data_IF_898814638285
#
_entry.id   IF_898814638285
#
_cell.length_a   1.000
_cell.length_b   1.000
_cell.length_c   1.000
_cell.angle_alpha   90.00
_cell.angle_beta   90.00
_cell.angle_gamma   90.00
#
_symmetry.space_group_name_H-M   'P 1'
#
loop_
_entity.id
_entity.type
_entity.pdbx_description
1 polymer ?
#
# COMPACT_ATOMS: atom_id res chain seq x y z
N UNK A 1 -16.89 -16.70 -15.04
CA UNK A 1 -16.34 -15.32 -15.28
C UNK A 1 -15.16 -16.43 -14.10
N UNK A 2 -13.83 -16.47 -14.15
CA UNK A 2 -12.81 -16.85 -13.17
C UNK A 2 -12.61 -15.93 -12.24
N UNK A 3 -13.21 -15.80 -10.95
CA UNK A 3 -12.92 -14.64 -9.98
C UNK A 3 -11.47 -15.18 -9.49
N UNK A 4 -10.72 -13.65 -9.18
CA UNK A 4 -9.22 -14.05 -8.75
C UNK A 4 -9.16 -14.34 -7.18
N UNK A 5 -8.40 -15.35 -7.11
CA UNK A 5 -8.46 -16.34 -5.79
C UNK A 5 -7.70 -14.78 -4.87
N UNK A 6 -6.62 -14.24 -5.54
CA UNK A 6 -6.19 -13.27 -4.41
C UNK A 6 -5.54 -12.10 -5.19
N UNK A 7 -5.70 -10.56 -4.50
CA UNK A 7 -5.32 -9.42 -4.86
C UNK A 7 -4.10 -9.00 -4.54
N UNK A 8 -2.87 -8.67 -5.12
CA UNK A 8 -1.58 -7.80 -4.73
C UNK A 8 -1.75 -6.09 -4.80
N UNK A 9 -1.27 -5.91 -3.61
CA UNK A 9 -1.18 -4.32 -4.20
C UNK A 9 -0.28 -3.91 -3.31
N UNK A 10 0.76 -2.94 -4.58
CA UNK A 10 2.23 -2.66 -3.73
C UNK A 10 1.73 -1.47 -4.04
N UNK A 11 2.21 0.14 -3.35
CA UNK A 11 2.25 1.21 -3.42
C UNK A 11 3.90 1.70 -2.62
N UNK A 12 4.40 2.68 -3.91
CA UNK A 12 5.50 3.16 -3.77
C UNK A 12 5.43 4.62 -3.32
N UNK A 13 5.87 5.37 -2.64
CA UNK A 13 6.28 6.66 -2.36
C UNK A 13 7.58 7.29 -2.36
N UNK A 14 7.51 8.26 -3.18
CA UNK A 14 9.65 8.70 -3.23
C UNK A 14 8.80 10.07 -2.93
N UNK A 15 9.53 10.75 -1.57
CA UNK A 15 9.32 12.33 -1.89
C UNK A 15 11.08 12.58 -1.60
N UNK A 16 11.26 14.07 -2.63
CA UNK A 16 12.53 14.97 -2.63
C UNK A 16 12.53 15.45 -1.24
N UNK A 17 13.54 15.65 -0.38
CA UNK A 17 13.92 15.82 1.24
C UNK A 17 14.92 16.97 0.95
N UNK A 18 15.05 17.55 -0.24
CA UNK A 18 16.57 18.65 -1.13
C UNK A 18 18.05 17.90 -0.56
N UNK A 19 18.76 18.61 -0.44
CA UNK A 19 20.07 18.33 -0.28
C UNK A 19 20.72 17.25 -0.83
N UNK A 20 20.44 16.63 -1.61
CA UNK A 20 20.88 15.37 -2.53
C UNK A 20 20.00 14.00 -1.57
N UNK A 21 18.82 14.24 -0.77
CA UNK A 21 18.25 13.26 -0.31
C UNK A 21 16.84 12.90 -0.70
N UNK A 22 16.11 11.66 -0.65
CA UNK A 22 15.12 11.53 -0.82
C UNK A 22 14.82 9.78 -0.11
N UNK A 23 13.40 10.89 0.71
CA UNK A 23 12.59 9.33 1.63
C UNK A 23 11.79 8.69 0.22
N UNK A 24 11.92 7.63 0.44
CA UNK A 24 11.21 6.47 -0.11
C UNK A 24 10.55 5.74 0.49
N UNK A 25 9.53 5.30 0.77
CA UNK A 25 8.30 4.73 1.73
C UNK A 25 8.05 3.66 0.51
N UNK A 26 8.00 1.95 0.87
CA UNK A 26 7.04 1.20 0.34
C UNK A 26 6.14 0.39 1.35
N UNK A 27 5.03 0.55 0.37
CA UNK A 27 4.92 -1.03 1.26
C UNK A 27 3.36 -1.62 0.39
N UNK A 28 3.04 -2.96 0.76
CA UNK A 28 2.34 -4.14 -0.14
C UNK A 28 1.12 -4.62 0.98
N UNK A 29 0.45 -5.48 0.29
CA UNK A 29 -0.87 -5.78 1.19
C UNK A 29 -0.82 -7.18 0.01
N UNK A 30 -1.26 -8.34 0.62
CA UNK A 30 -1.96 -9.55 -0.34
C UNK A 30 -2.97 -9.86 0.47
N UNK A 31 -4.24 -10.02 -0.03
CA UNK A 31 -5.61 -10.11 0.13
C UNK A 31 -6.12 -11.17 -0.80
N UNK A 32 -6.63 -12.23 0.07
CA UNK A 32 -7.70 -13.26 -1.00
C UNK A 32 -8.75 -12.50 -0.60
N UNK A 33 -9.36 -13.02 -2.23
CA UNK A 33 -10.92 -12.79 -2.26
C UNK A 33 -11.30 -14.26 -2.31
N UNK A 34 -12.88 -14.54 -1.13
CA UNK A 34 -13.18 -15.75 -1.11
C UNK A 34 -14.69 -15.60 -2.26
N UNK A 35 -15.29 -16.43 -2.88
CA UNK A 35 -16.05 -16.93 -3.93
C UNK A 35 -16.68 -15.80 -3.66
N UNK A 36 -17.48 -15.15 -2.62
CA UNK A 36 -18.80 -14.38 -2.22
C UNK A 36 -18.32 -12.89 -2.69
N UNK A 37 -16.91 -12.54 -2.23
CA UNK A 37 -16.61 -11.49 -2.43
C UNK A 37 -16.70 -10.77 -3.50
N UNK A 38 -16.58 -9.39 -3.76
CA UNK A 38 -16.79 -8.72 -4.69
C UNK A 38 -15.31 -8.37 -4.83
N UNK A 39 -14.39 -8.92 -5.81
CA UNK A 39 -13.06 -8.22 -6.36
C UNK A 39 -12.95 -6.89 -6.04
N UNK A 40 -13.49 -5.90 -6.75
CA UNK A 40 -13.28 -4.59 -6.52
C UNK A 40 -12.93 -3.54 -5.51
N UNK A 41 -14.23 -4.37 -4.43
CA UNK A 41 -14.22 -4.17 -3.21
C UNK A 41 -13.03 -4.41 -2.12
N UNK A 42 -12.25 -6.09 -2.13
CA UNK A 42 -11.36 -6.18 -1.75
C UNK A 42 -9.96 -5.31 -2.27
N UNK A 43 -9.66 -5.21 -3.31
CA UNK A 43 -8.98 -4.07 -3.86
C UNK A 43 -9.24 -3.00 -3.56
N UNK A 44 -10.13 -2.36 -3.44
CA UNK A 44 -10.37 -0.97 -2.69
C UNK A 44 -9.69 -0.89 -1.27
N UNK A 45 -10.10 -2.04 0.07
CA UNK A 45 -9.91 -2.23 0.66
C UNK A 45 -7.96 -2.60 0.98
N UNK A 46 -8.03 -3.35 0.27
CA UNK A 46 -6.59 -3.44 -0.13
C UNK A 46 -5.33 -2.28 -0.37
N UNK A 47 -5.81 -1.57 -1.23
CA UNK A 47 -5.70 -0.39 -1.22
C UNK A 47 -5.14 0.84 -0.73
N UNK A 48 -6.34 0.74 0.13
CA UNK A 48 -6.44 1.77 1.25
C UNK A 48 -5.43 1.40 2.31
N UNK A 49 -5.12 0.09 2.56
CA UNK A 49 -4.60 0.03 3.54
C UNK A 49 -2.87 -0.29 3.37
N UNK A 50 -2.46 -0.61 1.95
CA UNK A 50 -1.15 0.02 1.66
C UNK A 50 -1.02 1.32 1.78
N UNK A 51 -1.61 2.45 1.41
CA UNK A 51 -1.50 3.59 1.50
C UNK A 51 -1.53 3.98 3.27
N UNK A 52 -2.31 3.71 4.01
CA UNK A 52 -2.03 3.34 5.38
C UNK A 52 -0.94 3.38 5.63
N UNK A 53 0.12 2.32 5.41
CA UNK A 53 1.36 2.19 5.75
C UNK A 53 2.22 3.37 5.37
N UNK A 54 1.98 3.75 4.23
CA UNK A 54 2.85 5.05 3.28
C UNK A 54 3.00 5.66 4.49
N UNK A 55 1.26 6.64 4.78
CA UNK A 55 1.28 7.41 5.69
C UNK A 55 2.19 7.72 6.93
N UNK A 56 1.89 6.07 7.63
CA UNK A 56 2.60 5.67 8.63
C UNK A 56 3.91 5.76 8.57
N UNK A 57 5.00 5.00 7.17
CA UNK A 57 6.26 5.09 7.07
C UNK A 57 6.54 6.71 7.09
N UNK A 58 5.67 7.62 6.62
CA UNK A 58 6.01 9.31 6.27
C UNK A 58 6.06 9.87 7.74
N UNK A 59 5.04 9.44 8.25
CA UNK A 59 5.18 10.31 10.22
C UNK A 59 6.37 9.83 10.49
N UNK A 60 6.78 8.25 11.00
CA UNK A 60 7.91 7.75 11.41
C UNK A 60 9.15 8.07 11.00
N UNK A 61 9.42 8.78 9.70
CA UNK A 61 10.59 8.95 8.94
C UNK A 61 11.00 10.95 8.93
N UNK A 62 9.27 11.64 9.76
CA UNK A 62 9.84 12.96 10.11
C UNK A 62 10.05 13.19 11.60
N UNK A 63 9.92 11.61 12.78
CA UNK A 63 10.20 11.88 13.76
C UNK A 63 11.66 11.18 13.76
N UNK A 64 12.26 10.96 13.13
CA UNK A 64 13.90 10.07 13.35
C UNK A 64 13.29 8.54 13.33
N UNK A 65 14.46 7.85 12.77
CA UNK A 65 14.35 6.08 13.41
C UNK A 65 15.27 6.24 14.32
#
# INVERSE_FOLDING_TARGET
>A
MSQPKEITVGFTFTKNLGNYESLKVDAGVVMTVEPSDDPDAVYAKAWESAKKQIKRGLEAAKGGF
#
